data_IF_723014159052
#
_entry.id   IF_723014159052
#
_cell.length_a   1.000
_cell.length_b   1.000
_cell.length_c   1.000
_cell.angle_alpha   90.00
_cell.angle_beta   90.00
_cell.angle_gamma   90.00
#
_symmetry.space_group_name_H-M   'P 1'
#
loop_
_entity.id
_entity.type
_entity.pdbx_description
1 polymer ?
#
# COMPACT_ATOMS: atom_id res chain seq x y z
N UNK A 1 -12.20 11.88 -26.79
CA UNK A 1 -12.50 12.24 -25.19
C UNK A 1 -11.17 12.38 -24.56
N UNK A 2 -10.79 12.86 -24.90
CA UNK A 2 -8.94 13.26 -23.65
C UNK A 2 -9.77 13.47 -22.44
N UNK A 3 -9.41 12.29 -21.74
CA UNK A 3 -9.04 12.37 -20.24
C UNK A 3 -8.04 13.20 -20.23
N UNK A 4 -8.26 14.68 -20.38
CA UNK A 4 -7.25 15.11 -18.81
C UNK A 4 -7.34 15.06 -17.32
N UNK A 5 -6.49 13.43 -17.38
CA UNK A 5 -6.15 13.35 -16.47
C UNK A 5 -4.52 13.97 -16.07
N UNK A 6 -4.83 15.11 -15.02
CA UNK A 6 -3.59 15.77 -14.87
C UNK A 6 -2.76 14.77 -14.69
N UNK A 7 -1.56 14.52 -15.04
CA UNK A 7 -0.37 13.94 -14.97
C UNK A 7 -0.09 13.99 -13.55
N UNK A 8 0.28 13.22 -12.92
CA UNK A 8 0.26 12.99 -11.25
C UNK A 8 2.72 13.90 -11.22
N UNK A 9 2.43 15.35 -11.54
CA UNK A 9 3.60 16.10 -10.84
C UNK A 9 4.01 15.90 -9.11
N UNK A 10 5.18 16.01 -9.35
CA UNK A 10 5.79 16.18 -8.35
C UNK A 10 5.96 17.80 -7.68
N UNK A 11 5.83 17.43 -6.33
CA UNK A 11 5.97 18.87 -5.86
C UNK A 11 7.03 19.75 -5.51
N UNK A 12 8.15 18.96 -6.22
CA UNK A 12 9.66 19.46 -6.32
C UNK A 12 10.12 18.98 -7.59
N UNK A 13 10.99 20.12 -8.18
CA UNK A 13 11.72 19.92 -9.29
C UNK A 13 12.78 18.67 -9.41
N UNK A 14 12.16 17.99 -9.83
CA UNK A 14 13.04 16.32 -10.77
C UNK A 14 13.65 16.59 -11.68
N UNK A 15 13.41 17.54 -12.38
CA UNK A 15 14.37 17.90 -13.73
C UNK A 15 14.06 16.62 -14.81
N UNK A 16 14.78 16.20 -15.93
CA UNK A 16 14.36 15.14 -17.13
C UNK A 16 13.85 13.82 -16.01
N UNK A 17 14.36 13.72 -14.86
CA UNK A 17 13.62 12.23 -13.97
C UNK A 17 12.71 12.28 -13.88
N UNK A 18 11.64 13.07 -13.80
CA UNK A 18 10.44 13.19 -13.00
C UNK A 18 9.37 12.45 -13.55
N UNK A 19 9.24 11.94 -14.88
CA UNK A 19 8.43 11.08 -15.46
C UNK A 19 8.95 9.30 -14.45
N UNK A 20 9.99 9.33 -14.69
CA UNK A 20 11.02 8.06 -14.41
C UNK A 20 10.39 7.96 -13.00
N UNK A 21 10.25 9.26 -11.56
CA UNK A 21 10.16 9.05 -10.43
C UNK A 21 8.77 8.68 -9.84
N UNK A 22 8.00 9.56 -11.13
CA UNK A 22 6.40 9.16 -10.96
C UNK A 22 5.88 8.36 -10.94
N UNK A 23 6.40 7.24 -12.03
CA UNK A 23 6.28 5.96 -12.65
C UNK A 23 7.04 5.03 -11.36
N UNK A 24 7.91 5.24 -11.01
CA UNK A 24 7.66 4.59 -9.85
C UNK A 24 7.59 4.17 -8.76
N UNK A 25 6.62 5.91 -8.01
CA UNK A 25 6.43 6.20 -6.98
C UNK A 25 4.45 5.06 -7.16
N UNK A 26 4.38 5.36 -8.87
CA UNK A 26 3.03 4.94 -8.62
C UNK A 26 3.43 3.24 -8.78
N UNK A 27 4.20 2.72 -9.32
CA UNK A 27 4.47 1.08 -9.36
C UNK A 27 4.58 0.89 -8.02
N UNK A 28 5.40 1.63 -7.01
CA UNK A 28 5.57 1.34 -5.63
C UNK A 28 4.10 1.18 -4.41
N UNK A 29 3.20 2.33 -4.87
CA UNK A 29 1.80 2.49 -4.66
C UNK A 29 0.70 1.64 -4.74
N UNK A 30 1.19 0.68 -6.46
CA UNK A 30 0.44 -0.01 -7.06
C UNK A 30 1.00 -1.58 -6.09
N UNK A 31 2.16 -1.79 -5.89
CA UNK A 31 2.31 -2.85 -5.19
C UNK A 31 2.18 -3.02 -3.70
N UNK A 32 2.24 -1.86 -3.00
CA UNK A 32 2.22 -1.84 -2.07
C UNK A 32 0.43 -2.39 -1.25
N UNK A 33 -0.50 -1.57 -2.37
CA UNK A 33 -1.61 -1.84 -2.35
C UNK A 33 -1.87 -3.43 -2.86
N UNK A 34 -1.08 -3.81 -3.69
CA UNK A 34 -1.77 -5.47 -4.01
C UNK A 34 -1.45 -6.44 -2.50
N UNK A 35 -0.19 -5.79 -2.14
CA UNK A 35 0.47 -6.39 -1.14
C UNK A 35 -0.71 -6.04 0.40
N UNK A 36 -1.06 -5.27 0.27
CA UNK A 36 -2.20 -4.92 1.52
C UNK A 36 -3.49 -5.54 1.38
N UNK A 37 -4.26 -5.95 0.03
CA UNK A 37 -5.03 -6.94 0.02
C UNK A 37 -4.76 -7.99 -0.20
N UNK A 38 -3.37 -8.60 -0.61
CA UNK A 38 -3.34 -10.45 -0.28
C UNK A 38 -2.70 -10.13 1.84
N UNK A 39 -2.18 -9.27 2.47
CA UNK A 39 -2.19 -9.33 3.34
C UNK A 39 -3.81 -9.72 4.12
N UNK A 40 -4.60 -8.59 3.95
CA UNK A 40 -6.19 -8.83 4.55
C UNK A 40 -7.01 -10.29 4.38
N UNK A 41 -6.50 -10.46 3.00
CA UNK A 41 -7.34 -11.48 2.60
C UNK A 41 -6.32 -12.93 3.12
N UNK A 42 -5.01 -13.20 3.78
CA UNK A 42 -4.35 -14.40 4.82
C UNK A 42 -5.06 -13.94 5.91
N UNK A 43 -5.11 -12.52 6.40
CA UNK A 43 -5.66 -12.39 7.97
C UNK A 43 -7.13 -13.23 7.53
N UNK A 44 -8.07 -12.58 7.08
CA UNK A 44 -9.60 -13.03 6.79
C UNK A 44 -9.58 -14.85 7.10
N UNK A 45 -8.71 -15.60 5.89
CA UNK A 45 -8.08 -16.72 6.13
C UNK A 45 -8.16 -17.37 7.41
N UNK A 46 -7.12 -16.59 8.11
CA UNK A 46 -6.50 -17.23 9.72
C UNK A 46 -7.28 -16.67 10.64
N UNK A 47 -8.47 -16.03 10.50
CA UNK A 47 -9.62 -15.71 11.32
C UNK A 47 -10.61 -16.49 10.70
N UNK A 48 -10.89 -16.51 10.11
CA UNK A 48 -11.88 -17.92 9.76
C UNK A 48 -11.49 -19.23 10.05
N UNK A 49 -10.04 -19.68 9.56
CA UNK A 49 -9.65 -20.72 10.11
C UNK A 49 -9.60 -20.89 11.61
N UNK A 50 -9.37 -19.96 12.42
CA UNK A 50 -9.56 -20.12 14.17
C UNK A 50 -10.97 -20.16 14.44
N UNK A 51 -11.77 -20.31 13.70
CA UNK A 51 -13.09 -20.33 14.18
C UNK A 51 -13.79 -22.09 14.61
N UNK A 52 -12.56 -22.78 13.25
CA UNK A 52 -12.63 -24.32 12.79
C UNK A 52 -11.60 -25.02 13.64
N UNK A 53 -10.41 -24.20 13.70
CA UNK A 53 -9.20 -25.26 14.16
C UNK A 53 -8.67 -23.89 15.18
N UNK A 54 -9.28 -23.93 16.79
CA UNK A 54 -8.56 -22.50 17.40
C UNK A 54 -7.14 -22.75 17.43
N UNK A 55 -6.07 -21.94 17.03
CA UNK A 55 -4.99 -21.97 17.51
C UNK A 55 -4.33 -20.60 18.04
N UNK A 56 -3.23 -20.98 19.28
CA UNK A 56 -3.80 -20.03 20.75
C UNK A 56 -2.37 -18.79 19.73
N UNK A 57 -2.84 -18.33 18.43
CA UNK A 57 -1.90 -17.48 17.91
C UNK A 57 -2.17 -16.15 18.00
N UNK A 58 -2.27 -15.90 19.29
CA UNK A 58 -3.11 -14.29 19.98
C UNK A 58 -1.71 -13.15 19.74
N UNK A 59 -0.49 -13.64 19.80
CA UNK A 59 0.27 -12.69 19.50
C UNK A 59 0.84 -12.22 18.18
N UNK A 60 0.47 -13.07 16.89
CA UNK A 60 0.21 -12.82 15.33
C UNK A 60 -0.16 -11.74 14.75
N UNK A 61 -1.47 -11.14 15.73
CA UNK A 61 -2.29 -10.06 15.44
C UNK A 61 -1.89 -8.81 15.32
N UNK A 62 -1.41 -8.43 16.62
CA UNK A 62 -0.51 -7.07 16.63
C UNK A 62 0.14 -6.60 15.48
N UNK A 63 0.88 -7.78 15.41
CA UNK A 63 2.04 -7.57 13.91
C UNK A 63 1.46 -7.62 13.03
N UNK A 64 0.46 -8.04 12.09
CA UNK A 64 -0.51 -7.76 11.25
C UNK A 64 -1.06 -6.14 11.20
N UNK A 65 -1.81 -5.76 12.16
CA UNK A 65 -2.04 -4.36 12.27
C UNK A 65 -0.93 -3.62 12.10
N UNK A 66 -0.06 -3.37 12.83
CA UNK A 66 1.19 -2.86 12.59
C UNK A 66 1.51 -2.82 11.25
N UNK A 67 1.83 -4.03 10.86
CA UNK A 67 1.87 -4.07 8.83
C UNK A 67 1.31 -3.34 8.54
N UNK A 68 0.08 -2.95 8.40
CA UNK A 68 -1.32 -2.87 7.42
C UNK A 68 -0.94 -1.39 7.83
N UNK A 69 -1.02 -0.81 8.82
CA UNK A 69 -0.59 0.61 9.47
C UNK A 69 0.03 1.33 8.97
N UNK A 70 1.74 0.43 8.89
CA UNK A 70 2.98 1.28 8.31
C UNK A 70 2.85 1.09 6.57
N UNK A 71 2.10 0.41 6.22
CA UNK A 71 1.69 0.26 4.55
C UNK A 71 0.65 1.09 4.16
N UNK A 72 0.25 1.48 4.81
CA UNK A 72 -0.95 2.81 4.59
C UNK A 72 -0.43 4.40 4.82
N UNK A 73 0.82 4.22 6.37
CA UNK A 73 1.62 5.10 6.41
C UNK A 73 2.25 5.62 5.30
N UNK A 74 3.23 4.90 4.88
CA UNK A 74 4.19 4.49 3.80
C UNK A 74 3.56 5.11 2.25
N UNK A 75 2.22 4.59 1.68
CA UNK A 75 1.74 5.13 0.71
C UNK A 75 0.91 6.74 0.81
N UNK A 76 0.63 7.17 2.14
CA UNK A 76 0.36 8.48 2.45
C UNK A 76 1.17 9.22 2.48
N UNK A 77 2.31 9.14 2.77
CA UNK A 77 3.97 9.60 2.33
C UNK A 77 4.29 9.73 1.30
N UNK A 78 3.81 8.92 0.48
CA UNK A 78 4.13 8.66 -0.78
C UNK A 78 3.50 9.81 -1.89
N UNK A 79 1.88 9.54 -1.51
CA UNK A 79 1.17 10.33 -1.92
C UNK A 79 1.20 11.65 -1.65
N UNK A 80 2.13 12.63 -0.66
CA UNK A 80 2.41 13.66 -0.01
C UNK A 80 3.40 14.32 -1.00
N UNK A 81 3.91 13.28 -1.80
CA UNK A 81 4.62 14.01 -2.94
C UNK A 81 4.30 14.12 -4.01
N UNK A 82 3.26 13.77 -4.25
CA UNK A 82 2.51 14.65 -5.51
C UNK A 82 1.78 16.17 -4.88
N UNK A 83 1.63 17.00 -6.09
CA UNK A 83 0.92 18.06 -5.82
C UNK A 83 -0.38 17.89 -6.03
#
# INVERSE_FOLDING_TARGET
MSTNQADPKLKFPAGRFEDSLVTLIIALQGGIGIMTILVSFFYAHLVVNSYFIPQEKFSFYPGVLALALGMAAFIYLLHRLYE
#
